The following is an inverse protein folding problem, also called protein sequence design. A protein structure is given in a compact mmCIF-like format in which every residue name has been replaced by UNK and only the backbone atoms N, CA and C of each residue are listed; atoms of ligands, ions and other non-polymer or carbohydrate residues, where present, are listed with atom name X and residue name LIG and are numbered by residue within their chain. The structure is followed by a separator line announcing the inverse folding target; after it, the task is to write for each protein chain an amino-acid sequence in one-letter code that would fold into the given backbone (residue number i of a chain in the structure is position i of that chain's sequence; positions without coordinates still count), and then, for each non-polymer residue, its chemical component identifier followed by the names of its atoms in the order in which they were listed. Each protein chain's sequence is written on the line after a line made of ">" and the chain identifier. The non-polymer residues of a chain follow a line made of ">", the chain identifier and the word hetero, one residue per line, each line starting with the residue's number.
data_IF_976919521637
#
_entry.id   IF_976919521637
#
_cell.length_a   1.000
_cell.length_b   1.000
_cell.length_c   1.000
_cell.angle_alpha   90.00
_cell.angle_beta   90.00
_cell.angle_gamma   90.00
#
_symmetry.space_group_name_H-M   'P 1'
#
loop_
_entity.id
_entity.type
_entity.pdbx_description
1 polymer ?
#
# COMPACT_ATOMS: atom_id res chain seq x y z
N UNK A 1 -7.42 -6.84 -27.86
CA UNK A 1 -7.71 -6.61 -26.71
C UNK A 1 -7.19 -5.54 -26.23
N UNK A 2 -8.27 -4.72 -25.65
CA UNK A 2 -7.70 -3.45 -25.36
C UNK A 2 -7.62 -3.79 -23.43
N UNK A 3 -6.28 -3.33 -23.47
CA UNK A 3 -6.20 -2.71 -22.18
C UNK A 3 -6.71 -1.77 -21.41
N UNK A 4 -7.46 -1.29 -19.95
CA UNK A 4 -7.29 -0.10 -19.71
C UNK A 4 -6.88 -0.32 -18.14
N UNK A 5 -6.25 1.20 -17.90
CA UNK A 5 -5.36 1.07 -16.60
C UNK A 5 -6.25 1.84 -15.69
N UNK A 6 -6.75 1.83 -14.44
CA UNK A 6 -7.12 1.53 -13.56
C UNK A 6 -6.05 2.48 -12.46
N UNK A 7 -6.16 3.56 -12.37
CA UNK A 7 -5.52 4.61 -11.56
C UNK A 7 -6.05 5.09 -10.27
N UNK A 8 -5.44 5.18 -9.04
CA UNK A 8 -5.93 4.85 -7.62
C UNK A 8 -4.55 5.93 -7.03
N UNK A 9 -5.26 7.25 -6.82
CA UNK A 9 -4.44 8.56 -5.94
C UNK A 9 -5.42 8.63 -4.48
N UNK A 10 -4.79 8.15 -3.28
CA UNK A 10 -5.53 8.14 -1.67
C UNK A 10 -4.91 8.82 -0.87
N UNK A 11 -5.40 9.26 -0.24
CA UNK A 11 -4.86 9.51 1.41
C UNK A 11 -5.48 8.77 2.62
N UNK A 12 -4.97 8.01 3.35
CA UNK A 12 -5.75 7.72 4.92
C UNK A 12 -4.97 7.81 6.02
N UNK A 13 -5.62 7.93 6.86
CA UNK A 13 -5.09 8.27 8.00
C UNK A 13 -5.80 6.83 8.81
N UNK A 14 -4.57 6.30 9.34
CA UNK A 14 -3.87 5.26 10.06
C UNK A 14 -3.96 5.02 11.19
N UNK A 15 -4.96 4.60 12.44
CA UNK A 15 -4.84 4.13 13.41
C UNK A 15 -3.87 3.11 13.85
N UNK A 16 -3.91 2.96 16.00
CA UNK A 16 -3.62 1.61 16.06
C UNK A 16 -3.96 0.23 15.91
N UNK A 17 -5.15 0.11 14.87
CA UNK A 17 -5.44 -0.84 14.80
C UNK A 17 -5.62 -0.70 12.81
N UNK A 18 -4.97 -2.10 12.74
CA UNK A 18 -4.64 -2.19 11.51
C UNK A 18 -5.93 -2.39 9.88
N UNK A 19 -5.86 -1.52 9.01
CA UNK A 19 -6.35 -1.10 7.91
C UNK A 19 -5.94 -1.76 6.76
N UNK A 20 -6.96 -1.78 5.83
CA UNK A 20 -6.97 -2.08 4.29
C UNK A 20 -6.15 -1.02 3.62
N UNK A 21 -4.82 -1.16 2.90
CA UNK A 21 -4.64 0.38 2.33
C UNK A 21 -4.62 0.26 0.45
N UNK A 22 -4.79 -1.36 0.39
CA UNK A 22 -4.77 -1.57 -1.27
C UNK A 22 -5.40 -2.68 -0.95
N UNK A 23 -6.47 -3.64 -1.66
CA UNK A 23 -7.45 -4.28 -1.82
C UNK A 23 -6.77 -5.69 -2.75
N UNK A 24 -7.43 -7.01 -2.72
CA UNK A 24 -7.16 -7.73 -3.48
C UNK A 24 -7.21 -7.73 -4.51
N UNK A 25 -6.11 -7.75 -5.80
CA UNK A 25 -6.93 -7.84 -6.82
C UNK A 25 -7.05 -9.42 -7.96
N UNK A 26 -8.55 -9.49 -8.42
CA UNK A 26 -8.58 -10.64 -9.36
C UNK A 26 -9.14 -10.47 -10.75
N UNK A 27 -8.58 -11.46 -11.43
CA UNK A 27 -8.89 -11.37 -13.02
C UNK A 27 -8.06 -10.28 -13.35
N UNK A 28 -7.69 -9.14 -12.38
CA UNK A 28 -6.76 -8.29 -13.18
C UNK A 28 -5.09 -8.24 -12.82
N UNK A 29 -4.19 -7.06 -12.89
CA UNK A 29 -3.09 -7.19 -12.61
C UNK A 29 -2.39 -5.85 -11.90
N UNK A 30 -1.70 -5.65 -10.94
CA UNK A 30 -1.13 -4.51 -9.97
C UNK A 30 -0.06 -4.99 -11.38
N UNK A 31 0.05 -3.18 -11.67
CA UNK A 31 1.40 -2.83 -11.91
C UNK A 31 2.52 -2.30 -11.27
N UNK A 32 1.78 -1.16 -10.52
CA UNK A 32 2.28 -0.37 -9.36
C UNK A 32 1.84 -0.22 -8.29
N UNK A 33 1.97 0.00 -6.98
CA UNK A 33 1.86 0.13 -5.82
C UNK A 33 2.87 0.70 -5.19
N UNK A 34 2.38 2.10 -4.76
CA UNK A 34 3.36 2.86 -3.93
C UNK A 34 3.03 3.40 -2.43
N UNK A 35 3.20 2.94 -1.28
CA UNK A 35 2.28 3.66 0.07
C UNK A 35 4.09 4.12 0.66
N UNK A 36 3.58 5.48 1.22
CA UNK A 36 4.42 6.69 1.85
C UNK A 36 3.81 6.76 2.59
N UNK A 37 4.19 6.41 4.10
CA UNK A 37 4.26 7.60 5.29
C UNK A 37 4.34 8.91 5.11
N UNK A 38 3.45 9.78 5.35
CA UNK A 38 3.12 11.02 5.21
C UNK A 38 2.83 11.69 6.46
N UNK A 39 3.37 10.55 7.93
CA UNK A 39 3.00 11.24 9.27
C UNK A 39 3.92 12.56 9.37
N UNK A 40 3.01 13.32 9.91
CA UNK A 40 3.82 14.61 10.07
C UNK A 40 4.25 14.69 11.86
N UNK A 41 3.84 13.68 12.82
CA UNK A 41 3.44 13.42 14.23
C UNK A 41 4.88 12.47 14.52
N UNK A 42 5.63 12.13 13.44
CA UNK A 42 6.88 10.92 13.56
C UNK A 42 6.56 9.58 13.75
N UNK A 43 4.84 9.20 13.69
CA UNK A 43 4.58 7.95 13.51
C UNK A 43 5.05 7.07 12.40
N UNK A 44 5.73 5.97 12.90
CA UNK A 44 5.91 5.02 11.72
C UNK A 44 4.74 4.18 11.69
N UNK A 45 4.66 3.48 9.97
CA UNK A 45 3.49 2.64 9.33
C UNK A 45 4.25 1.37 9.03
N UNK A 46 3.73 0.46 9.54
CA UNK A 46 3.71 -1.11 9.35
C UNK A 46 3.03 -1.51 8.13
N UNK A 47 3.40 -1.98 7.36
CA UNK A 47 2.56 -2.49 6.34
C UNK A 47 3.00 -4.40 5.95
N UNK A 48 1.44 -5.07 5.71
CA UNK A 48 2.06 -6.18 5.38
C UNK A 48 0.76 -6.45 4.06
N UNK A 49 1.74 -7.07 3.59
CA UNK A 49 0.79 -8.00 2.36
C UNK A 49 0.68 -9.54 2.74
N UNK A 50 -0.54 -9.94 1.98
CA UNK A 50 -1.21 -10.90 2.38
C UNK A 50 -2.07 -11.33 3.56
N UNK A 51 -1.81 -10.58 5.13
CA UNK A 51 -1.86 -10.77 6.21
C UNK A 51 -2.02 -9.68 7.21
N UNK A 52 -2.77 -9.44 7.92
CA UNK A 52 -3.11 -8.10 9.03
C UNK A 52 -1.34 -7.35 9.77
N UNK A 53 -1.12 -6.52 9.32
CA UNK A 53 -0.43 -5.89 10.31
C UNK A 53 -0.03 -6.01 11.50
N UNK A 54 1.02 -5.90 12.14
CA UNK A 54 1.12 -5.83 13.64
C UNK A 54 2.34 -4.96 13.65
N UNK A 55 2.17 -4.24 14.50
CA UNK A 55 2.96 -3.04 14.72
C UNK A 55 4.53 -3.31 15.12
N UNK A 56 5.38 -2.81 14.28
CA UNK A 56 6.52 -3.23 13.99
C UNK A 56 7.23 -4.38 13.86
N UNK A 57 6.38 -5.35 13.05
CA UNK A 57 6.22 -6.50 12.36
C UNK A 57 6.33 -6.42 11.01
N UNK A 58 7.44 -6.78 10.15
CA UNK A 58 7.45 -6.49 8.45
C UNK A 58 7.90 -5.06 8.01
N UNK A 59 7.74 -4.67 6.92
CA UNK A 59 8.06 -3.55 6.17
C UNK A 59 7.55 -2.02 7.45
N UNK A 60 8.75 -1.20 7.97
CA UNK A 60 8.22 -0.47 8.69
C UNK A 60 8.49 0.81 8.26
N UNK A 61 8.02 2.08 8.13
CA UNK A 61 7.99 2.76 7.41
C UNK A 61 8.23 4.07 8.13
N UNK A 62 9.65 4.47 8.14
CA UNK A 62 9.83 6.34 9.11
C UNK A 62 9.26 6.94 8.19
N UNK A 63 9.07 8.39 8.97
CA UNK A 63 7.87 9.39 8.17
C UNK A 63 9.17 9.65 7.07
N UNK A 64 8.10 9.87 5.84
CA UNK A 64 9.12 9.78 4.54
C UNK A 64 9.39 9.07 3.74
N UNK A 65 9.52 7.75 4.51
CA UNK A 65 9.85 6.27 4.24
C UNK A 65 8.74 5.97 3.38
N UNK A 66 9.00 4.88 2.32
CA UNK A 66 7.83 4.55 1.10
C UNK A 66 8.10 2.96 0.93
N UNK A 67 7.00 2.44 0.85
CA UNK A 67 6.97 0.82 0.27
C UNK A 67 6.62 0.91 -1.21
N UNK A 68 7.57 0.48 -2.19
CA UNK A 68 7.05 0.72 -3.80
C UNK A 68 7.48 -0.88 -3.97
N UNK A 69 6.10 -1.04 -4.97
CA UNK A 69 6.30 -2.79 -5.02
C UNK A 69 5.72 -2.25 -7.27
N UNK A 70 6.40 -2.39 -7.96
CA UNK A 70 6.21 -2.36 -9.29
C UNK A 70 7.04 -3.50 -10.48
N UNK A 71 5.88 -3.24 -11.58
CA UNK A 71 6.31 -3.95 -12.38
C UNK A 71 7.60 -3.74 -13.46
N UNK A 72 7.96 -2.45 -12.93
CA UNK A 72 9.24 -1.59 -13.85
C UNK A 72 10.61 -2.16 -13.29
N UNK A 73 10.67 -2.82 -11.87
CA UNK A 73 11.81 -3.08 -10.93
C UNK A 73 11.86 -4.65 -11.93
N UNK A 74 10.98 -5.28 -13.08
CA UNK A 74 11.42 -6.95 -13.29
C UNK A 74 10.38 -7.64 -12.52
N UNK A 75 10.11 -7.06 -11.66
CA UNK A 75 9.11 -8.34 -10.53
C UNK A 75 7.64 -7.86 -10.99
N UNK A 76 6.83 -9.15 -10.43
CA UNK A 76 5.06 -9.76 -10.46
C UNK A 76 4.86 -8.64 -9.15
N UNK A 77 4.25 -7.61 -9.05
CA UNK A 77 3.79 -6.72 -8.04
C UNK A 77 2.76 -8.03 -7.64
N UNK A 78 2.49 -7.85 -5.99
CA UNK A 78 1.86 -8.52 -5.46
C UNK A 78 0.63 -8.03 -5.70
N UNK A 79 -0.26 -8.98 -6.53
CA UNK A 79 -2.07 -8.78 -6.27
C UNK A 79 -2.66 -8.73 -4.96
N UNK A 80 -2.05 -9.65 -4.08
CA UNK A 80 -3.00 -9.49 -2.34
C UNK A 80 -3.01 -8.39 -1.89
N UNK A 81 -3.98 -8.97 -1.01
CA UNK A 81 -4.55 -7.65 0.27
C UNK A 81 -3.30 -6.70 0.56
N UNK A 82 -2.96 -6.03 0.84
CA UNK A 82 -2.18 -5.02 1.68
C UNK A 82 -2.74 -4.30 2.74
N UNK A 83 -2.27 -4.46 3.89
CA UNK A 83 -2.74 -3.72 5.23
C UNK A 83 -1.63 -3.07 5.70
N UNK A 84 -2.23 -2.20 6.45
CA UNK A 84 -1.50 -1.11 7.34
C UNK A 84 -1.69 -0.67 8.44
N UNK A 85 -0.50 -0.28 9.88
CA UNK A 85 -1.20 0.28 10.84
C UNK A 85 -0.14 0.85 11.19
N UNK A 86 -0.59 1.67 12.06
CA UNK A 86 0.44 2.80 12.78
C UNK A 86 0.73 2.79 14.37
N UNK A 87 1.98 3.20 14.22
CA UNK A 87 2.74 2.93 16.06
C UNK A 87 1.77 3.83 16.97
N UNK A 88 1.18 4.94 16.44
CA UNK A 88 0.37 5.64 16.94
C UNK A 88 -1.07 6.69 16.34
N UNK A 89 -2.11 6.77 17.26
CA UNK A 89 -3.10 7.05 16.61
C UNK A 89 -2.81 8.38 15.50
N UNK A 90 -3.59 8.48 14.75
CA UNK A 90 -3.41 9.94 13.51
C UNK A 90 -2.06 9.98 12.47
N UNK A 91 -1.22 8.79 12.33
CA UNK A 91 -0.75 8.33 11.34
C UNK A 91 -1.64 8.18 10.10
N UNK A 92 -0.58 8.80 8.34
CA UNK A 92 -1.20 9.23 7.38
C UNK A 92 -0.50 8.80 6.23
N UNK A 93 -0.91 8.12 5.43
CA UNK A 93 -0.26 7.24 4.32
C UNK A 93 -0.86 7.68 2.90
N UNK A 94 0.29 8.27 2.30
CA UNK A 94 -0.70 8.47 1.00
C UNK A 94 -0.26 6.95 -0.19
N UNK A 95 -1.31 6.70 -0.77
CA UNK A 95 -1.28 5.70 -2.14
C UNK A 95 -1.42 6.10 -3.27
N UNK A 96 -0.53 5.82 -4.12
CA UNK A 96 -0.57 5.22 -5.89
C UNK A 96 -0.71 4.09 -6.06
N UNK A 97 -1.76 3.84 -7.06
CA UNK A 97 -2.26 2.57 -7.50
C UNK A 97 -2.23 2.38 -8.66
N UNK A 98 -1.86 1.21 -9.40
CA UNK A 98 -2.43 1.48 -11.50
C UNK A 98 -2.71 -0.14 -11.43
N UNK A 99 -3.76 -0.50 -11.39
CA UNK A 99 -4.13 -1.90 -11.99
C UNK A 99 -4.53 -1.97 -13.72
N UNK A 100 -3.73 -3.00 -14.45
CA UNK A 100 -4.07 -3.20 -15.25
C UNK A 100 -5.43 -3.95 -15.80
N UNK A 101 -6.24 -3.59 -16.10
CA UNK A 101 -7.66 -4.55 -16.55
C UNK A 101 -7.68 -5.15 -18.14
N UNK A 102 -7.68 -5.98 -18.22
CA UNK A 102 -8.08 -6.73 -19.32
C UNK A 102 -9.76 -6.31 -19.66
N UNK A 103 -10.29 -5.93 -21.12
CA UNK A 103 -11.56 -5.49 -21.36
C UNK A 103 -12.12 -6.44 -22.61
#
# INVERSE_FOLDING_TARGET
>A
MATEELIRNASLTIGTDAVVVAEEQYGTKRNVLVITNTSTGGQTITISAATQAVAGQGIVLSPGGYYADSADSGYIPTNRRVTAISSAAGGTVAIHERIIMKV
#
